data_IF_948616388350
#
_entry.id   IF_948616388350
#
_cell.length_a   1.000
_cell.length_b   1.000
_cell.length_c   1.000
_cell.angle_alpha   90.00
_cell.angle_beta   90.00
_cell.angle_gamma   90.00
#
_symmetry.space_group_name_H-M   'P 1'
#
loop_
_entity.id
_entity.type
_entity.pdbx_description
1 polymer ?
#
# COMPACT_ATOMS: atom_id res chain seq x y z
N UNK A 1 8.52 21.97 -32.00
CA UNK A 1 8.03 20.49 -30.80
C UNK A 1 7.89 19.04 -31.25
N UNK A 2 9.12 18.52 -30.52
CA UNK A 2 9.51 17.23 -30.96
C UNK A 2 7.85 16.27 -30.40
N UNK A 3 7.25 15.32 -30.90
CA UNK A 3 6.21 14.32 -30.35
C UNK A 3 6.47 14.06 -28.63
N UNK A 4 7.43 13.73 -28.35
CA UNK A 4 8.01 13.61 -26.79
C UNK A 4 7.77 14.75 -25.46
N UNK A 5 7.75 15.76 -26.17
CA UNK A 5 7.74 17.35 -25.83
C UNK A 5 5.84 17.55 -25.37
N UNK A 6 5.31 16.95 -26.56
CA UNK A 6 3.62 17.29 -25.98
C UNK A 6 3.43 16.09 -25.08
N UNK A 7 3.64 15.16 -25.43
CA UNK A 7 3.30 13.83 -24.42
C UNK A 7 3.90 14.37 -22.76
N UNK A 8 5.27 14.78 -22.69
CA UNK A 8 5.68 15.72 -21.27
C UNK A 8 4.86 16.43 -20.58
N UNK A 9 4.54 17.10 -21.46
CA UNK A 9 3.72 18.81 -20.97
C UNK A 9 2.35 17.59 -20.82
N UNK A 10 1.55 17.17 -21.50
CA UNK A 10 0.52 16.20 -20.93
C UNK A 10 0.69 15.47 -19.65
N UNK A 11 1.71 15.08 -19.26
CA UNK A 11 1.81 14.43 -17.69
C UNK A 11 2.13 15.63 -16.80
N UNK A 12 2.52 16.93 -17.44
CA UNK A 12 2.46 17.34 -16.26
C UNK A 12 1.38 18.09 -15.73
N UNK A 13 0.73 18.40 -17.07
CA UNK A 13 -0.81 18.95 -16.47
C UNK A 13 -1.73 18.07 -15.84
N UNK A 14 -1.31 16.57 -16.39
CA UNK A 14 -2.18 16.02 -15.26
C UNK A 14 -1.70 15.51 -13.95
N UNK A 15 -0.29 15.93 -13.87
CA UNK A 15 0.17 16.20 -12.50
C UNK A 15 -0.37 17.91 -11.83
N UNK A 16 -0.08 18.55 -12.49
CA UNK A 16 -0.96 19.26 -11.72
C UNK A 16 -2.38 19.30 -11.34
N UNK A 17 -3.16 18.73 -12.26
CA UNK A 17 -4.87 18.41 -11.52
C UNK A 17 -4.85 17.30 -10.41
N UNK A 18 -3.79 16.48 -10.14
CA UNK A 18 -3.53 15.40 -9.32
C UNK A 18 -2.91 16.13 -8.62
N UNK A 19 -2.08 17.18 -8.32
CA UNK A 19 -1.04 17.61 -6.87
C UNK A 19 -2.32 18.92 -6.45
N UNK A 20 -3.19 19.37 -7.59
CA UNK A 20 -4.41 19.97 -6.65
C UNK A 20 -5.69 19.72 -6.00
N UNK A 21 -6.00 18.69 -6.95
CA UNK A 21 -6.67 17.29 -5.72
C UNK A 21 -6.15 17.32 -4.70
N UNK A 22 -4.78 16.88 -4.80
CA UNK A 22 -4.03 16.54 -3.41
C UNK A 22 -4.29 17.30 -2.38
N UNK A 23 -3.91 18.58 -2.67
CA UNK A 23 -4.09 20.05 -1.63
C UNK A 23 -5.23 20.13 -1.30
N UNK A 24 -6.43 20.03 -1.98
CA UNK A 24 -8.12 20.11 -1.95
C UNK A 24 -7.89 19.30 -0.42
N UNK A 25 -7.58 17.57 -0.93
CA UNK A 25 -7.92 16.58 -0.34
C UNK A 25 -7.28 16.62 1.20
N UNK A 26 -5.81 17.25 1.34
CA UNK A 26 -4.90 17.35 2.30
C UNK A 26 -6.27 18.41 3.27
N UNK A 27 -6.11 19.67 2.63
CA UNK A 27 -7.16 20.41 3.52
C UNK A 27 -8.54 20.11 4.11
N UNK A 28 -9.38 19.61 2.74
CA UNK A 28 -11.01 18.53 3.51
C UNK A 28 -10.59 17.29 4.17
N UNK A 29 -9.46 16.83 3.79
CA UNK A 29 -9.37 15.56 4.85
C UNK A 29 -8.00 15.57 5.68
N UNK A 30 -7.88 16.88 6.86
CA UNK A 30 -7.06 17.05 7.21
C UNK A 30 -7.09 16.42 8.98
N UNK A 31 -8.47 15.80 9.37
CA UNK A 31 -8.53 14.18 10.61
C UNK A 31 -7.20 13.39 9.89
N UNK A 32 -7.21 12.97 8.97
CA UNK A 32 -6.20 12.23 8.72
C UNK A 32 -4.63 12.39 9.06
N UNK A 33 -4.53 13.74 9.21
CA UNK A 33 -3.25 14.01 9.86
C UNK A 33 -2.92 13.98 11.26
N UNK A 34 -3.62 14.10 12.06
CA UNK A 34 -4.39 13.78 13.20
C UNK A 34 -4.44 11.91 13.74
N UNK A 35 -4.55 11.21 13.02
CA UNK A 35 -5.02 9.47 13.08
C UNK A 35 -3.41 9.37 13.93
N UNK A 36 -3.61 8.65 15.16
CA UNK A 36 -2.71 7.35 15.77
C UNK A 36 -2.50 6.31 15.10
N UNK A 37 -3.13 5.72 13.67
CA UNK A 37 -2.95 4.87 13.21
C UNK A 37 -3.39 4.99 11.88
N UNK A 38 -2.32 5.17 10.36
CA UNK A 38 -2.83 4.88 9.32
C UNK A 38 -3.15 3.79 8.81
N UNK A 39 -4.62 3.74 7.71
CA UNK A 39 -5.02 2.93 7.03
C UNK A 39 -3.89 2.63 6.18
N UNK A 40 -4.39 1.66 5.12
CA UNK A 40 -3.85 1.31 4.01
C UNK A 40 -4.08 2.51 3.14
N UNK A 41 -5.26 3.11 2.65
CA UNK A 41 -5.79 4.57 2.34
C UNK A 41 -4.96 5.66 2.61
N UNK A 42 -4.71 5.31 3.75
CA UNK A 42 -3.84 7.30 4.42
C UNK A 42 -2.63 7.18 3.97
N UNK A 43 -1.82 5.28 3.69
CA UNK A 43 -0.82 5.22 3.23
C UNK A 43 -0.58 5.54 2.04
N UNK A 44 -1.86 5.50 0.72
CA UNK A 44 -1.78 5.41 -0.38
C UNK A 44 -2.04 6.89 -1.01
N UNK A 45 -2.54 7.77 0.36
CA UNK A 45 -2.72 9.20 0.25
C UNK A 45 -1.33 10.13 0.59
N UNK A 46 -1.02 9.36 1.38
CA UNK A 46 1.02 9.93 1.26
C UNK A 46 1.93 9.32 0.46
N UNK A 47 1.50 8.37 -0.32
CA UNK A 47 1.96 8.46 -1.44
C UNK A 47 1.45 9.09 -2.35
N UNK A 48 0.54 9.74 -2.87
CA UNK A 48 -0.02 11.00 -3.69
C UNK A 48 0.51 12.56 -3.22
N UNK A 49 0.79 12.22 -1.57
CA UNK A 49 1.59 13.59 -1.40
C UNK A 49 3.36 13.66 -1.72
N UNK A 50 3.87 12.58 -1.93
CA UNK A 50 5.25 12.48 -2.31
C UNK A 50 5.49 12.56 -3.46
N UNK A 51 4.64 11.68 -4.34
CA UNK A 51 4.73 11.92 -5.74
C UNK A 51 4.30 12.95 -6.19
N UNK A 52 2.87 13.81 -6.03
CA UNK A 52 2.97 14.93 -6.77
C UNK A 52 2.78 16.27 -5.70
N UNK A 53 3.17 16.30 -4.63
CA UNK A 53 3.67 17.76 -3.92
C UNK A 53 5.27 17.81 -3.75
N UNK A 54 6.10 16.78 -3.00
CA UNK A 54 7.35 16.95 -2.35
C UNK A 54 8.24 16.71 -3.94
N UNK A 55 8.22 15.73 -4.41
CA UNK A 55 9.07 15.27 -5.46
C UNK A 55 9.26 16.22 -6.89
N UNK A 56 7.58 16.83 -7.36
CA UNK A 56 8.36 18.19 -8.03
C UNK A 56 9.37 19.37 -7.25
N UNK A 57 8.90 19.67 -5.92
CA UNK A 57 9.94 20.36 -5.15
C UNK A 57 11.47 19.79 -4.92
N UNK A 58 11.78 19.08 -4.61
CA UNK A 58 12.64 18.22 -4.74
C UNK A 58 13.07 18.29 -6.29
N UNK A 59 12.36 18.14 -7.23
CA UNK A 59 12.93 18.08 -9.06
C UNK A 59 13.33 19.57 -9.26
N UNK A 60 12.99 20.41 -8.53
CA UNK A 60 13.61 21.73 -8.74
C UNK A 60 14.56 21.77 -7.61
N UNK A 61 14.96 21.03 -6.90
CA UNK A 61 16.18 21.33 -6.31
C UNK A 61 17.16 20.43 -6.88
N UNK A 62 16.78 19.48 -7.63
CA UNK A 62 18.04 18.74 -8.11
C UNK A 62 18.62 20.00 -9.48
N UNK A 63 17.70 20.42 -9.76
CA UNK A 63 17.62 20.96 -11.70
C UNK A 63 18.53 22.45 -11.35
N UNK A 64 18.23 23.29 -9.88
CA UNK A 64 18.78 24.14 -9.57
C UNK A 64 20.30 23.99 -9.17
N UNK A 65 20.64 22.96 -8.21
CA UNK A 65 21.76 22.79 -7.54
C UNK A 65 22.77 21.97 -9.05
N UNK A 66 22.24 21.52 -10.21
CA UNK A 66 22.72 21.49 -11.49
C UNK A 66 22.99 22.60 -12.06
N UNK A 67 22.47 23.44 -11.78
CA UNK A 67 22.41 24.58 -12.60
C UNK A 67 23.77 25.71 -12.12
N UNK A 68 23.29 25.72 -10.60
CA UNK A 68 24.64 25.80 -10.00
C UNK A 68 26.06 25.59 -9.64
N UNK A 69 25.99 24.24 -10.10
CA UNK A 69 27.39 23.91 -10.23
C UNK A 69 28.20 23.75 -11.56
N UNK A 70 27.20 23.60 -12.56
CA UNK A 70 27.60 24.27 -13.92
C UNK A 70 27.88 25.70 -13.90
N UNK A 71 27.39 26.84 -13.47
CA UNK A 71 28.35 27.99 -13.33
C UNK A 71 29.03 28.02 -12.56
N UNK A 72 29.27 27.73 -11.52
CA UNK A 72 30.09 27.72 -10.45
C UNK A 72 32.12 27.32 -11.21
N UNK A 73 31.17 26.03 -12.30
CA UNK A 73 32.84 25.02 -12.57
C UNK A 73 33.03 25.83 -14.09
N UNK A 74 32.35 26.87 -14.30
CA UNK A 74 32.73 27.81 -15.55
C UNK A 74 31.60 27.68 -17.13
N UNK A 75 30.94 26.69 -16.72
CA UNK A 75 30.00 26.26 -17.61
C UNK A 75 28.83 26.95 -17.67
N UNK A 76 28.20 27.28 -18.79
CA UNK A 76 26.34 27.33 -18.81
C UNK A 76 25.77 26.88 -19.31
N UNK A 77 24.25 27.41 -19.03
CA UNK A 77 23.65 25.95 -19.41
C UNK A 77 22.71 26.51 -21.14
N UNK A 78 23.08 25.39 -21.92
CA UNK A 78 22.42 25.78 -23.27
C UNK A 78 21.30 25.82 -23.47
N UNK A 79 20.35 24.84 -22.63
CA UNK A 79 19.19 24.57 -23.07
C UNK A 79 18.84 24.12 -21.53
N UNK A 80 17.25 24.77 -21.38
CA UNK A 80 16.46 24.05 -20.50
C UNK A 80 15.05 24.06 -20.19
N UNK A 81 14.30 23.51 -20.13
CA UNK A 81 13.06 22.87 -19.74
C UNK A 81 12.20 22.13 -18.64
N UNK A 82 11.11 22.66 -17.93
CA UNK A 82 10.98 21.96 -16.50
C UNK A 82 9.62 21.67 -17.06
N UNK A 83 9.02 20.31 -16.40
CA UNK A 83 7.67 19.92 -16.06
C UNK A 83 7.87 19.71 -14.96
N UNK A 84 6.52 19.03 -14.12
CA UNK A 84 6.43 18.70 -12.41
C UNK A 84 7.15 18.06 -12.41
N UNK A 85 7.26 16.52 -13.04
CA UNK A 85 7.69 15.36 -12.91
C UNK A 85 9.16 15.16 -13.41
N UNK A 86 9.79 16.47 -14.69
CA UNK A 86 10.92 15.93 -15.66
C UNK A 86 11.41 17.43 -15.58
N UNK A 87 12.82 17.42 -16.01
CA UNK A 87 13.57 18.22 -16.82
C UNK A 87 14.13 18.10 -17.35
N UNK A 88 14.76 18.69 -18.41
CA UNK A 88 15.82 18.49 -19.43
C UNK A 88 16.91 20.13 -19.08
N UNK A 89 18.00 19.38 -18.49
CA UNK A 89 19.03 20.55 -18.60
C UNK A 89 20.41 19.95 -19.59
N UNK A 90 20.46 21.13 -20.69
CA UNK A 90 21.97 20.57 -21.25
C UNK A 90 23.11 21.28 -20.68
N UNK A 91 24.46 21.04 -20.18
CA UNK A 91 25.20 22.05 -19.71
C UNK A 91 26.30 21.62 -20.60
N UNK A 92 26.88 23.09 -21.09
CA UNK A 92 28.03 23.68 -22.25
C UNK A 92 29.25 23.87 -21.41
N UNK A 93 30.11 24.27 -21.95
CA UNK A 93 31.40 25.15 -22.22
C UNK A 93 32.07 24.58 -20.53
N UNK A 94 31.83 23.18 -20.47
CA UNK A 94 32.47 22.48 -19.53
C UNK A 94 33.76 21.92 -19.65
N UNK A 95 34.84 21.68 -19.16
CA UNK A 95 35.88 20.85 -19.40
C UNK A 95 35.60 19.73 -18.93
N UNK A 96 35.73 18.59 -20.05
CA UNK A 96 35.89 16.82 -19.90
C UNK A 96 35.31 16.37 -18.26
N UNK A 97 36.57 17.04 -17.67
CA UNK A 97 36.54 16.11 -15.71
C UNK A 97 35.39 16.98 -15.02
N UNK A 98 35.06 17.91 -15.66
CA UNK A 98 33.71 19.25 -14.93
C UNK A 98 32.00 18.19 -15.17
N UNK A 99 32.02 17.70 -16.23
CA UNK A 99 30.72 16.83 -16.97
C UNK A 99 30.22 16.17 -16.16
N UNK A 100 30.35 15.19 -15.78
CA UNK A 100 29.86 14.09 -15.11
C UNK A 100 29.52 14.92 -13.29
N UNK A 101 30.58 15.30 -12.58
CA UNK A 101 30.07 16.16 -11.44
C UNK A 101 29.29 17.51 -11.37
N UNK A 102 28.72 18.24 -12.50
CA UNK A 102 27.76 18.79 -12.73
C UNK A 102 26.48 17.96 -13.17
N UNK A 103 26.67 16.79 -13.67
CA UNK A 103 25.41 16.38 -14.44
C UNK A 103 24.75 15.91 -12.87
N UNK A 104 25.40 15.56 -12.28
CA UNK A 104 25.21 14.65 -11.00
C UNK A 104 25.04 15.02 -9.61
N UNK A 105 25.69 16.42 -9.56
CA UNK A 105 25.17 17.29 -8.33
C UNK A 105 23.66 17.55 -8.00
N UNK A 106 22.68 17.37 -8.21
CA UNK A 106 21.39 17.66 -8.24
C UNK A 106 20.96 16.15 -7.45
N UNK A 107 21.15 15.13 -7.99
CA UNK A 107 20.94 13.53 -7.83
C UNK A 107 21.72 13.38 -6.38
N UNK A 108 23.13 13.46 -6.17
CA UNK A 108 23.37 13.66 -4.61
C UNK A 108 23.05 14.75 -3.73
N UNK A 109 22.25 16.02 -4.12
CA UNK A 109 21.69 16.61 -3.27
C UNK A 109 20.49 16.03 -3.13
N UNK A 110 19.96 15.17 -3.89
CA UNK A 110 18.44 14.53 -3.70
C UNK A 110 18.89 13.58 -2.43
N UNK A 111 19.79 12.51 -2.91
CA UNK A 111 20.56 11.62 -2.04
C UNK A 111 20.60 12.62 -0.57
N UNK A 112 21.35 13.14 -0.21
CA UNK A 112 22.08 13.73 0.33
C UNK A 112 20.70 14.38 1.71
N UNK A 113 19.12 15.05 1.22
CA UNK A 113 18.14 14.90 1.53
C UNK A 113 17.56 14.18 2.14
N UNK A 114 17.54 12.81 1.51
CA UNK A 114 16.94 11.69 1.39
C UNK A 114 17.73 10.88 2.82
N UNK A 115 18.99 11.39 3.17
CA UNK A 115 19.54 10.54 3.91
C UNK A 115 19.56 11.48 5.21
N UNK A 116 19.24 12.95 4.92
CA UNK A 116 19.12 13.94 6.27
C UNK A 116 17.77 13.73 6.61
N UNK A 117 16.77 13.19 6.18
CA UNK A 117 15.31 12.92 6.40
C UNK A 117 15.11 11.64 7.64
N UNK A 118 16.15 10.66 7.14
CA UNK A 118 15.61 9.31 7.92
C UNK A 118 16.53 9.51 9.30
N UNK A 119 17.41 10.16 9.78
CA UNK A 119 17.56 10.64 11.52
C UNK A 119 15.89 11.67 12.50
N UNK A 120 15.36 11.60 11.14
CA UNK A 120 14.35 12.20 11.51
C UNK A 120 13.03 11.34 12.38
N UNK A 121 13.35 10.28 11.42
CA UNK A 121 12.52 9.04 11.80
C UNK A 121 12.56 8.54 13.53
N UNK A 122 13.98 8.68 13.67
CA UNK A 122 13.99 8.64 15.70
C UNK A 122 13.54 8.74 16.48
N UNK A 123 12.80 10.07 16.38
CA UNK A 123 12.62 10.71 16.86
C UNK A 123 10.45 10.71 17.06
N UNK A 124 10.36 9.65 16.42
CA UNK A 124 9.28 9.12 16.42
C UNK A 124 7.80 10.17 15.90
N UNK A 125 8.07 10.48 14.83
CA UNK A 125 7.28 11.63 14.31
C UNK A 125 5.95 11.05 14.26
N UNK A 126 4.53 12.34 14.18
CA UNK A 126 3.07 11.17 14.02
C UNK A 126 3.42 10.57 12.92
N UNK A 127 2.34 9.60 13.06
CA UNK A 127 2.10 8.76 11.83
C UNK A 127 2.19 8.95 10.51
N UNK A 128 1.77 9.60 10.08
CA UNK A 128 1.36 10.46 9.00
C UNK A 128 2.99 10.96 8.26
N UNK A 129 3.14 11.95 9.11
CA UNK A 129 4.64 12.22 8.65
C UNK A 129 5.76 11.84 8.88
N UNK A 130 5.94 10.41 9.56
CA UNK A 130 6.70 9.25 9.19
C UNK A 130 6.37 8.85 8.05
N UNK A 131 5.42 8.59 7.97
CA UNK A 131 5.22 7.71 6.11
C UNK A 131 5.34 8.86 5.28
N UNK A 132 5.34 10.12 5.37
CA UNK A 132 5.73 10.95 4.23
C UNK A 132 7.04 11.03 4.32
N UNK A 133 7.62 11.07 5.36
CA UNK A 133 9.30 11.00 5.26
C UNK A 133 10.02 9.71 4.82
N UNK A 134 9.96 8.53 5.39
CA UNK A 134 10.04 7.26 4.77
C UNK A 134 9.45 7.17 3.38
N UNK A 135 8.28 7.37 3.13
CA UNK A 135 8.30 7.07 1.21
C UNK A 135 9.10 8.37 0.70
N UNK A 136 9.24 9.29 0.90
CA UNK A 136 9.95 10.50 0.57
C UNK A 136 11.61 9.96 -0.01
N UNK A 137 12.15 9.51 1.34
CA UNK A 137 13.39 8.73 1.24
C UNK A 137 13.75 7.73 0.30
N UNK A 138 12.74 6.76 0.67
CA UNK A 138 12.68 5.51 -0.09
C UNK A 138 12.74 5.96 -1.74
N UNK A 139 11.33 6.50 -2.32
CA UNK A 139 10.89 7.13 -3.16
C UNK A 139 12.52 7.91 -4.04
N UNK A 140 13.09 9.10 -2.91
CA UNK A 140 13.98 9.73 -3.95
C UNK A 140 15.39 8.72 -3.85
N UNK A 141 15.81 8.04 -2.81
CA UNK A 141 17.10 6.76 -3.07
C UNK A 141 16.57 5.97 -3.95
N UNK A 142 15.14 4.87 -4.60
CA UNK A 142 15.06 4.73 -5.61
C UNK A 142 15.05 5.05 -6.54
N UNK A 143 14.43 6.27 -6.97
CA UNK A 143 14.48 7.08 -8.45
C UNK A 143 15.82 7.51 -8.62
N UNK A 144 16.47 8.35 -7.45
CA UNK A 144 18.25 8.04 -8.38
C UNK A 144 18.92 6.72 -8.32
N UNK A 145 18.82 6.14 -7.29
CA UNK A 145 20.04 4.76 -7.54
C UNK A 145 19.32 3.64 -8.75
N UNK A 146 18.41 3.28 -8.75
CA UNK A 146 17.96 2.55 -9.57
C UNK A 146 17.17 2.33 -11.03
N UNK A 147 15.97 3.82 -10.49
CA UNK A 147 15.08 3.81 -11.41
C UNK A 147 15.55 4.89 -13.33
N UNK A 148 15.94 5.80 -12.60
CA UNK A 148 16.05 6.91 -13.53
C UNK A 148 18.10 6.48 -14.10
N UNK A 149 18.85 6.09 -13.69
CA UNK A 149 19.81 4.93 -14.32
C UNK A 149 19.45 4.39 -14.90
N UNK A 150 18.62 2.84 -14.93
CA UNK A 150 17.77 1.86 -15.94
C UNK A 150 16.73 2.94 -16.99
N UNK A 151 16.20 3.59 -16.53
CA UNK A 151 15.36 4.36 -17.57
C UNK A 151 16.28 5.15 -18.79
N UNK A 152 17.47 5.59 -18.50
CA UNK A 152 18.56 6.40 -18.96
C UNK A 152 18.89 5.49 -19.99
N UNK A 153 19.37 4.43 -19.72
CA UNK A 153 20.31 3.34 -20.07
C UNK A 153 19.08 2.85 -21.25
N UNK A 154 17.85 2.58 -20.95
CA UNK A 154 16.81 2.13 -22.23
C UNK A 154 16.49 3.43 -22.97
N UNK A 155 16.67 4.67 -22.65
CA UNK A 155 16.61 5.97 -23.38
C UNK A 155 15.10 6.43 -23.28
N UNK A 156 14.46 5.95 -22.17
CA UNK A 156 13.82 6.72 -21.47
C UNK A 156 13.65 7.17 -19.90
N UNK A 157 14.42 7.56 -19.55
CA UNK A 157 15.02 8.30 -18.65
C UNK A 157 15.88 9.75 -19.14
N UNK A 158 15.94 10.60 -17.87
CA UNK A 158 16.60 11.63 -17.77
C UNK A 158 18.17 11.67 -18.70
N UNK A 159 18.88 12.23 -19.59
CA UNK A 159 19.88 12.36 -20.57
C UNK A 159 21.09 12.17 -19.65
N UNK A 160 20.82 12.35 -18.57
CA UNK A 160 22.25 13.12 -17.34
C UNK A 160 23.18 11.67 -17.91
N UNK A 161 22.90 10.44 -18.15
CA UNK A 161 23.81 9.10 -17.64
C UNK A 161 24.09 8.92 -19.43
N UNK A 162 23.24 9.33 -20.28
CA UNK A 162 23.48 9.13 -22.05
C UNK A 162 24.83 10.26 -21.96
N UNK A 163 24.74 11.44 -21.53
CA UNK A 163 25.80 12.54 -21.77
C UNK A 163 26.87 12.34 -20.71
N UNK A 164 26.59 12.03 -19.53
CA UNK A 164 27.96 11.27 -18.51
C UNK A 164 28.78 10.35 -19.81
N UNK A 165 28.04 9.50 -19.79
CA UNK A 165 29.05 7.71 -20.77
C UNK A 165 29.58 8.38 -22.16
N UNK A 166 28.99 9.91 -22.90
CA UNK A 166 29.53 9.91 -24.12
C UNK A 166 30.57 11.25 -24.04
N UNK A 167 30.42 12.13 -23.13
CA UNK A 167 31.34 13.48 -22.68
C UNK A 167 32.08 13.34 -21.84
N UNK A 168 31.55 12.52 -20.77
CA UNK A 168 32.76 12.68 -19.80
C UNK A 168 34.20 12.13 -19.21
N UNK A 169 35.18 12.21 -19.15
CA UNK A 169 36.57 12.21 -18.92
C UNK A 169 36.42 10.06 -17.97
N UNK A 170 37.20 10.49 -19.58
CA UNK A 170 37.39 8.28 -19.59
C UNK A 170 37.64 7.43 -18.23
N UNK A 171 38.77 8.50 -17.56
CA UNK A 171 39.16 7.80 -15.93
C UNK A 171 37.48 8.06 -14.71
N UNK A 172 37.10 8.46 -14.93
CA UNK A 172 35.51 8.78 -14.36
C UNK A 172 34.57 8.27 -14.45
N UNK A 173 34.28 7.83 -16.14
CA UNK A 173 33.53 6.75 -16.33
C UNK A 173 33.24 5.49 -15.12
N UNK A 174 34.57 4.88 -15.45
CA UNK A 174 34.23 3.34 -14.45
C UNK A 174 34.06 3.52 -12.90
N UNK A 175 34.98 4.76 -12.05
CA UNK A 175 34.55 4.97 -10.49
C UNK A 175 33.10 5.58 -10.68
N UNK A 176 32.06 6.29 -11.58
CA UNK A 176 30.95 6.37 -11.47
C UNK A 176 29.81 5.17 -11.52
N UNK A 177 30.20 4.45 -12.60
CA UNK A 177 29.45 3.09 -12.52
C UNK A 177 29.47 2.37 -11.48
N UNK A 178 30.83 2.13 -11.07
CA UNK A 178 31.21 1.32 -9.45
C UNK A 178 30.25 1.77 -8.31
N UNK A 179 30.60 3.27 -7.94
CA UNK A 179 29.96 3.83 -6.79
C UNK A 179 28.34 3.56 -7.22
N UNK A 180 27.68 3.61 -8.14
CA UNK A 180 26.24 3.65 -8.04
C UNK A 180 25.74 2.24 -8.02
N UNK A 181 26.41 1.17 -8.62
CA UNK A 181 26.11 -0.11 -8.53
C UNK A 181 26.23 -0.69 -6.98
N UNK A 182 27.26 -0.10 -6.35
CA UNK A 182 27.61 -0.04 -4.94
C UNK A 182 25.99 0.45 -4.08
N UNK A 183 25.93 1.65 -4.42
CA UNK A 183 25.29 2.45 -3.53
C UNK A 183 23.46 1.36 -3.68
N UNK A 184 23.28 1.39 -5.31
CA UNK A 184 22.17 0.57 -5.36
C UNK A 184 22.12 -0.88 -4.80
N UNK A 185 23.13 -1.54 -4.82
CA UNK A 185 22.95 -2.93 -4.02
C UNK A 185 22.73 -2.66 -2.76
N UNK A 186 23.91 -1.79 -1.80
CA UNK A 186 23.69 -1.44 -0.67
C UNK A 186 21.96 -0.86 -0.27
N UNK A 187 21.03 -0.07 -1.13
CA UNK A 187 20.03 0.19 -0.91
C UNK A 187 18.87 -0.88 -1.06
N UNK A 188 19.20 -1.42 -1.98
CA UNK A 188 18.45 -3.16 -2.17
C UNK A 188 18.86 -3.99 -0.91
N UNK A 189 19.75 -4.09 -0.55
CA UNK A 189 20.12 -4.68 0.54
C UNK A 189 19.81 -4.66 2.16
N UNK A 190 19.21 -3.17 2.26
CA UNK A 190 18.66 -2.46 3.04
C UNK A 190 17.59 -2.49 2.89
N UNK A 191 17.00 -2.48 1.81
CA UNK A 191 15.61 -2.30 1.84
C UNK A 191 14.87 -3.65 1.82
N UNK A 192 15.81 -5.24 1.88
CA UNK A 192 15.46 -6.39 1.85
C UNK A 192 16.06 -6.55 3.22
N UNK A 193 16.28 -6.29 4.02
CA UNK A 193 16.52 -6.28 5.37
C UNK A 193 15.14 -6.81 6.60
N UNK A 194 14.71 -7.45 7.00
CA UNK A 194 13.72 -7.96 7.10
C UNK A 194 13.10 -7.41 8.80
N UNK A 195 14.29 -6.07 9.18
CA UNK A 195 13.72 -5.73 10.64
C UNK A 195 13.33 -4.48 9.84
N UNK A 196 13.66 -3.60 8.91
CA UNK A 196 13.29 -2.00 7.96
C UNK A 196 11.99 -2.46 7.96
N UNK A 197 10.96 -3.14 7.56
CA UNK A 197 9.48 -3.47 7.24
C UNK A 197 8.86 -3.00 8.72
N UNK A 198 8.91 -3.84 9.76
CA UNK A 198 8.47 -3.67 11.05
C UNK A 198 8.74 -3.06 11.55
N UNK A 199 10.00 -2.37 11.65
CA UNK A 199 10.23 -1.07 12.26
C UNK A 199 9.70 0.10 11.95
N UNK A 200 9.53 0.54 10.38
CA UNK A 200 8.66 1.24 9.74
C UNK A 200 7.07 1.04 10.04
N UNK A 201 6.62 -0.34 9.94
CA UNK A 201 5.39 -0.17 10.31
C UNK A 201 5.18 0.15 11.82
N UNK A 202 6.07 -0.01 12.97
CA UNK A 202 5.67 -0.05 14.40
C UNK A 202 5.30 2.42 13.88
N UNK A 203 5.93 2.69 13.14
CA UNK A 203 5.88 4.32 12.82
C UNK A 203 4.57 4.87 12.57
N UNK A 204 4.10 3.66 11.60
CA UNK A 204 3.23 4.47 11.08
C UNK A 204 1.83 3.74 11.39
N UNK A 205 1.60 2.12 11.93
CA UNK A 205 0.71 1.84 12.87
C UNK A 205 0.94 1.01 14.31
N UNK A 206 1.20 2.33 15.22
CA UNK A 206 1.60 1.75 16.46
C UNK A 206 0.87 0.98 16.82
N UNK A 207 -0.50 0.90 17.31
CA UNK A 207 -1.54 -0.03 17.84
C UNK A 207 -1.32 -1.45 17.34
N UNK A 208 -1.62 -1.33 16.53
CA UNK A 208 -1.39 -2.48 15.58
C UNK A 208 -0.30 -3.44 15.58
N UNK A 209 0.89 -2.76 15.70
CA UNK A 209 1.99 -3.20 15.93
C UNK A 209 2.01 -3.51 17.90
N UNK A 210 1.51 -2.87 18.40
CA UNK A 210 1.14 -3.47 20.01
C UNK A 210 0.49 -4.57 20.41
N UNK A 211 -0.34 -4.85 19.76
CA UNK A 211 -1.11 -5.90 19.70
C UNK A 211 -0.49 -7.29 18.70
N UNK A 212 0.21 -6.91 17.77
CA UNK A 212 1.19 -7.55 17.02
C UNK A 212 2.10 -8.69 18.56
N UNK A 213 2.90 -7.54 18.71
CA UNK A 213 3.58 -7.98 20.04
C UNK A 213 3.09 -8.66 20.92
N UNK A 214 1.94 -8.58 21.46
CA UNK A 214 1.40 -8.98 22.03
C UNK A 214 0.74 -10.64 22.00
N UNK A 215 0.46 -10.76 21.01
CA UNK A 215 -0.17 -11.87 20.10
C UNK A 215 1.37 -12.45 19.97
N UNK A 216 2.60 -12.06 19.66
CA UNK A 216 3.58 -12.86 19.16
C UNK A 216 3.99 -13.62 20.08
N UNK A 217 4.10 -12.56 21.59
CA UNK A 217 4.60 -13.48 22.75
C UNK A 217 3.80 -14.22 23.31
N UNK A 218 2.40 -14.85 22.80
CA UNK A 218 1.81 -15.53 23.60
C UNK A 218 2.02 -16.62 22.20
N UNK A 219 2.40 -16.15 21.46
CA UNK A 219 2.76 -17.37 20.24
C UNK A 219 3.96 -18.40 20.29
N UNK A 220 4.69 -17.58 21.19
CA UNK A 220 5.78 -18.57 21.71
C UNK A 220 5.54 -19.12 22.86
N UNK A 221 4.83 -19.38 23.65
CA UNK A 221 4.09 -20.32 24.90
C UNK A 221 3.13 -20.85 24.24
N UNK A 222 2.51 -20.71 23.14
CA UNK A 222 1.29 -21.72 22.51
C UNK A 222 1.57 -21.99 20.70
N UNK A 223 2.81 -22.43 20.41
CA UNK A 223 2.82 -22.41 19.12
C UNK A 223 2.07 -23.16 18.06
N UNK A 224 1.26 -24.26 18.76
CA UNK A 224 0.78 -24.86 17.67
C UNK A 224 -0.82 -24.63 17.95
N UNK A 225 -1.10 -23.49 18.67
CA UNK A 225 -2.68 -22.94 18.50
C UNK A 225 -2.92 -22.71 17.25
N UNK A 226 -3.95 -23.06 15.89
CA UNK A 226 -3.93 -22.76 15.23
C UNK A 226 -5.02 -21.40 15.53
N UNK A 227 -5.55 -20.90 16.38
CA UNK A 227 -6.01 -19.95 16.49
C UNK A 227 -5.19 -18.63 16.75
N UNK A 228 -4.13 -18.69 17.42
CA UNK A 228 -2.76 -17.37 17.61
C UNK A 228 -2.45 -17.70 16.23
N UNK A 229 -2.30 -18.96 15.31
CA UNK A 229 -1.36 -18.38 14.41
C UNK A 229 -2.30 -17.99 13.20
N UNK A 230 -3.88 -18.06 13.36
CA UNK A 230 -4.80 -17.05 12.63
C UNK A 230 -4.55 -15.41 13.01
N UNK A 231 -4.47 -15.70 14.54
CA UNK A 231 -4.81 -13.88 15.29
C UNK A 231 -3.55 -13.28 14.62
N UNK A 232 -1.54 -13.74 14.70
CA UNK A 232 -1.01 -13.14 14.31
C UNK A 232 -0.88 -12.93 12.74
N UNK A 233 -1.18 -13.36 12.03
CA UNK A 233 -1.75 -13.53 10.67
C UNK A 233 -2.42 -12.43 10.36
N UNK A 234 -4.06 -12.39 10.83
CA UNK A 234 -4.73 -11.09 10.57
C UNK A 234 -3.67 -9.76 11.09
N UNK A 235 -3.10 -9.68 12.47
CA UNK A 235 -2.50 -8.58 12.83
C UNK A 235 -1.15 -8.29 12.02
N UNK A 236 -0.71 -9.60 12.03
CA UNK A 236 0.10 -9.02 10.21
C UNK A 236 -0.42 -8.18 9.04
N UNK A 237 -1.17 -8.89 8.50
CA UNK A 237 -2.34 -7.61 7.98
C UNK A 237 -2.51 -6.82 8.17
N UNK A 238 -3.15 -6.33 9.25
CA UNK A 238 -3.39 -5.12 9.97
C UNK A 238 -2.48 -3.80 10.06
N UNK A 239 -1.17 -4.53 10.43
CA UNK A 239 0.02 -3.89 10.60
C UNK A 239 0.34 -3.53 8.84
N UNK A 240 0.18 -4.28 7.90
CA UNK A 240 0.15 -3.99 6.50
C UNK A 240 1.53 -4.65 6.06
N UNK A 241 1.93 -5.79 7.11
CA UNK A 241 3.14 -6.84 6.81
C UNK A 241 2.89 -7.93 6.12
N UNK A 242 2.56 -7.62 5.23
CA UNK A 242 1.80 -8.78 3.69
C UNK A 242 2.15 -9.89 3.54
N UNK A 243 3.19 -10.43 3.54
CA UNK A 243 4.80 -10.95 3.58
C UNK A 243 4.47 -12.01 4.58
N UNK A 244 4.46 -11.65 5.96
CA UNK A 244 4.34 -12.19 6.87
C UNK A 244 3.03 -13.08 7.06
N UNK A 245 2.03 -12.22 6.51
CA UNK A 245 0.84 -12.75 7.10
C UNK A 245 0.99 -14.17 6.17
N UNK A 246 1.10 -13.87 5.01
CA UNK A 246 1.21 -14.65 4.31
C UNK A 246 2.01 -16.01 4.43
N UNK A 247 3.39 -15.96 5.54
CA UNK A 247 3.72 -17.12 5.93
C UNK A 247 3.29 -17.58 7.02
N UNK A 248 1.89 -16.94 8.10
CA UNK A 248 1.16 -17.31 8.70
C UNK A 248 0.11 -18.51 7.96
N UNK A 249 -0.22 -17.55 7.34
CA UNK A 249 -1.28 -18.97 6.04
C UNK A 249 -0.58 -20.15 5.69
N UNK A 250 0.64 -19.83 5.24
CA UNK A 250 0.93 -21.18 4.69
C UNK A 250 1.38 -21.99 5.98
N UNK A 251 1.74 -21.77 7.30
CA UNK A 251 1.97 -22.72 7.99
C UNK A 251 0.89 -23.15 9.15
N UNK A 252 -0.48 -22.26 8.79
CA UNK A 252 -1.94 -23.39 8.94
C UNK A 252 -2.43 -24.51 8.15
N UNK A 253 -1.71 -23.65 6.87
CA UNK A 253 -2.26 -25.14 5.92
C UNK A 253 -1.19 -26.48 6.20
N UNK A 254 0.01 -25.73 6.17
CA UNK A 254 1.16 -27.02 6.38
C UNK A 254 1.05 -27.91 7.99
N UNK A 255 0.48 -27.36 9.07
CA UNK A 255 0.05 -27.77 10.26
C UNK A 255 -1.11 -28.14 10.31
N UNK A 256 -2.33 -27.33 9.35
CA UNK A 256 -4.25 -27.59 10.62
C UNK A 256 -4.80 -28.09 9.36
N UNK A 257 -3.79 -27.85 8.06
CA UNK A 257 -4.65 -28.14 7.01
C UNK A 257 -5.61 -27.20 6.26
N UNK A 258 -7.30 -27.31 5.45
CA UNK A 258 -8.09 -26.62 5.34
C UNK A 258 -9.08 -26.44 6.88
N UNK A 259 -8.20 -26.11 7.75
CA UNK A 259 -8.72 -25.24 8.83
C UNK A 259 -9.62 -23.91 8.53
N UNK A 260 -10.75 -24.16 9.72
CA UNK A 260 -11.68 -22.55 9.02
C UNK A 260 -10.61 -21.38 9.06
N UNK A 261 -10.03 -21.54 9.87
CA UNK A 261 -9.18 -20.07 9.94
C UNK A 261 -8.06 -20.05 9.01
N UNK A 262 -7.49 -21.40 8.54
CA UNK A 262 -6.73 -20.95 7.17
C UNK A 262 -7.78 -20.45 5.87
N UNK A 263 -8.91 -20.84 6.12
CA UNK A 263 -9.56 -20.51 4.94
C UNK A 263 -10.10 -19.11 5.30
N UNK A 264 -10.62 -18.53 6.22
CA UNK A 264 -10.94 -17.07 6.75
C UNK A 264 -9.42 -15.52 6.20
N UNK A 265 -8.46 -16.33 6.74
CA UNK A 265 -7.22 -15.93 6.46
C UNK A 265 -7.38 -15.88 4.96
N UNK A 266 -7.42 -16.49 4.36
CA UNK A 266 -6.86 -16.76 3.21
C UNK A 266 -7.88 -15.86 2.11
N UNK A 267 -9.17 -15.58 2.31
CA UNK A 267 -9.85 -15.10 1.98
C UNK A 267 -9.99 -13.43 1.98
N UNK A 268 -9.19 -13.04 3.02
CA UNK A 268 -8.79 -11.78 3.29
C UNK A 268 -7.52 -11.63 2.67
N UNK A 269 -6.26 -12.18 2.55
CA UNK A 269 -5.36 -11.66 1.82
C UNK A 269 -5.89 -11.98 0.16
N UNK A 270 -7.09 -12.79 -0.41
CA UNK A 270 -6.90 -12.60 -1.55
C UNK A 270 -7.71 -11.43 -1.66
N UNK A 271 -8.77 -10.87 -1.05
CA UNK A 271 -9.28 -10.13 -1.35
C UNK A 271 -8.46 -8.56 -1.07
N UNK A 272 -7.89 -8.45 -0.47
CA UNK A 272 -6.31 -7.00 -0.27
C UNK A 272 -6.02 -7.08 -1.20
N UNK A 273 -5.23 -8.36 -2.03
CA UNK A 273 -4.70 -8.57 -3.13
C UNK A 273 -5.53 -8.23 -4.27
N UNK A 274 -6.59 -7.91 -4.74
CA UNK A 274 -7.91 -7.08 -5.30
C UNK A 274 -7.92 -8.57 -6.59
N UNK A 275 -7.76 -10.15 -5.81
CA UNK A 275 -7.65 -11.46 -6.81
C UNK A 275 -9.24 -11.89 -6.07
N UNK A 276 -10.55 -10.74 -6.44
CA UNK A 276 -11.89 -10.84 -5.94
C UNK A 276 -12.79 -11.70 -6.33
N UNK A 277 -12.24 -12.18 -7.92
CA UNK A 277 -12.57 -14.00 -8.24
C UNK A 277 -12.49 -14.88 -6.87
N UNK A 278 -11.39 -14.98 -6.46
CA UNK A 278 -10.60 -15.69 -5.87
C UNK A 278 -10.89 -15.87 -4.31
N UNK A 279 -11.10 -14.71 -4.02
CA UNK A 279 -12.22 -13.92 -2.80
C UNK A 279 -13.28 -14.16 -2.60
N UNK A 280 -13.75 -13.97 -3.83
CA UNK A 280 -15.38 -14.62 -3.72
C UNK A 280 -15.52 -15.83 -2.80
N UNK A 281 -14.71 -16.61 -4.28
CA UNK A 281 -14.94 -18.58 -3.81
C UNK A 281 -14.59 -18.86 -2.44
N UNK A 282 -13.46 -18.15 -1.81
CA UNK A 282 -12.70 -18.90 -0.94
C UNK A 282 -13.87 -18.12 0.80
N UNK A 283 -14.35 -16.90 0.43
CA UNK A 283 -15.41 -16.68 1.42
C UNK A 283 -16.43 -17.46 1.64
N UNK A 284 -16.99 -17.48 0.40
CA UNK A 284 -18.76 -18.60 -0.08
C UNK A 284 -17.94 -20.10 0.48
N UNK A 285 -16.87 -20.27 0.40
CA UNK A 285 -16.40 -21.70 1.17
C UNK A 285 -16.47 -21.71 2.40
N UNK A 286 -15.96 -20.51 3.01
CA UNK A 286 -16.15 -20.59 4.19
C UNK A 286 -17.06 -20.47 5.14
N UNK A 287 -18.37 -19.61 4.42
CA UNK A 287 -19.60 -20.28 4.72
C UNK A 287 -20.05 -20.50 4.85
N UNK A 288 -20.01 -21.67 4.01
CA UNK A 288 -20.47 -23.07 3.69
C UNK A 288 -19.88 -23.91 4.86
N UNK A 289 -18.64 -23.47 5.87
CA UNK A 289 -17.95 -24.64 6.41
C UNK A 289 -19.25 -25.09 7.54
N UNK A 290 -18.99 -26.27 8.10
CA UNK A 290 -20.46 -27.02 9.22
C UNK A 290 -19.91 -26.24 10.05
N UNK A 291 -20.94 -25.48 10.53
CA UNK A 291 -20.74 -25.12 12.27
C UNK A 291 -20.91 -23.50 11.83
N UNK A 292 -20.53 -23.02 10.76
CA UNK A 292 -20.87 -21.61 10.72
C UNK A 292 -22.26 -21.33 10.31
N UNK A 293 -22.94 -20.42 10.89
CA UNK A 293 -24.47 -19.66 10.84
C UNK A 293 -24.89 -18.83 11.45
N UNK A 294 -25.59 -17.76 10.75
CA UNK A 294 -26.39 -16.45 11.12
C UNK A 294 -25.46 -15.77 11.00
N UNK A 295 -25.29 -15.00 12.01
CA UNK A 295 -24.66 -13.58 11.97
C UNK A 295 -23.20 -13.72 11.28
N UNK A 296 -22.66 -14.73 11.45
CA UNK A 296 -20.84 -14.61 10.82
C UNK A 296 -21.36 -15.39 9.31
N UNK A 297 -22.26 -15.69 9.18
CA UNK A 297 -22.72 -16.44 7.39
C UNK A 297 -23.34 -15.41 6.79
N UNK A 298 -23.85 -14.55 7.65
CA UNK A 298 -24.52 -13.62 7.08
C UNK A 298 -23.01 -12.87 6.43
N UNK A 299 -22.61 -12.04 7.48
CA UNK A 299 -21.08 -11.58 7.37
C UNK A 299 -20.02 -12.03 5.91
N UNK A 300 -19.76 -13.26 6.11
CA UNK A 300 -18.80 -14.02 5.17
C UNK A 300 -19.69 -14.00 3.55
N UNK A 301 -20.72 -13.81 3.74
CA UNK A 301 -21.69 -13.48 2.44
C UNK A 301 -21.47 -11.89 1.56
N UNK A 302 -21.86 -11.38 2.77
CA UNK A 302 -21.73 -9.73 2.21
C UNK A 302 -20.46 -9.48 1.91
N UNK A 303 -19.22 -10.03 2.61
CA UNK A 303 -17.71 -9.84 1.98
C UNK A 303 -17.80 -10.71 0.61
N UNK A 304 -18.16 -11.96 0.61
CA UNK A 304 -18.46 -12.31 -0.88
C UNK A 304 -19.01 -11.52 -2.06
N UNK A 305 -20.04 -10.92 -1.55
CA UNK A 305 -20.90 -10.04 -2.18
C UNK A 305 -20.23 -9.08 -2.72
N UNK A 306 -19.13 -8.13 -1.61
CA UNK A 306 -18.38 -7.13 -2.22
C UNK A 306 -17.46 -7.86 -2.78
N UNK A 307 -17.14 -8.68 -2.86
CA UNK A 307 -16.02 -9.32 -3.46
C UNK A 307 -16.20 -9.46 -5.17
N UNK A 308 -17.67 -10.18 -5.20
CA UNK A 308 -18.35 -10.08 -6.64
C UNK A 308 -18.51 -8.98 -7.40
N UNK A 309 -18.91 -7.90 -6.40
CA UNK A 309 -19.16 -6.19 -7.45
C UNK A 309 -17.60 -5.71 -7.67
N UNK A 310 -16.75 -5.90 -6.85
CA UNK A 310 -15.53 -5.41 -7.15
C UNK A 310 -14.82 -6.15 -8.09
N UNK A 311 -15.09 -7.37 -8.79
CA UNK A 311 -14.91 -8.14 -9.65
C UNK A 311 -15.76 -7.43 -10.93
N UNK A 312 -16.94 -7.39 -10.85
CA UNK A 312 -17.66 -6.64 -12.00
C UNK A 312 -19.07 -7.67 -12.45
N UNK A 313 -18.81 -8.34 -11.05
CA UNK A 313 -19.90 -9.58 -11.33
C UNK A 313 -21.66 -8.84 -10.67
N UNK A 314 -22.48 -8.10 -11.59
CA UNK A 314 -23.03 -7.35 -10.35
C UNK A 314 -24.68 -8.22 -10.06
N UNK A 315 -24.93 -9.81 -11.12
CA UNK A 315 -25.80 -10.52 -10.80
C UNK A 315 -25.22 -11.19 -9.24
N UNK A 316 -24.29 -11.54 -9.24
CA UNK A 316 -23.45 -12.17 -8.41
C UNK A 316 -23.59 -11.72 -6.92
N UNK A 317 -23.06 -10.29 -6.99
CA UNK A 317 -23.34 -9.69 -5.95
C UNK A 317 -24.36 -9.21 -5.04
N UNK A 318 -25.77 -9.35 -6.03
CA UNK A 318 -27.06 -9.10 -5.77
C UNK A 318 -27.15 -10.07 -4.83
N UNK A 319 -27.51 -11.35 -5.58
CA UNK A 319 -27.42 -13.01 -5.32
C UNK A 319 -26.89 -13.04 -3.89
N UNK A 320 -25.70 -12.90 -3.46
CA UNK A 320 -24.95 -12.77 -2.54
C UNK A 320 -25.55 -12.14 -1.39
N UNK A 321 -25.55 -10.73 -1.74
CA UNK A 321 -26.31 -9.45 -0.54
C UNK A 321 -27.23 -10.38 -0.21
N UNK A 322 -28.52 -10.37 -0.81
CA UNK A 322 -29.90 -11.05 -0.62
C UNK A 322 -29.47 -12.21 -0.06
N UNK A 323 -28.88 -13.14 0.29
CA UNK A 323 -28.16 -14.61 0.64
C UNK A 323 -27.73 -13.77 2.21
N UNK A 324 -27.23 -12.88 2.24
CA UNK A 324 -26.40 -12.49 3.23
C UNK A 324 -27.75 -11.58 4.23
N UNK A 325 -28.58 -11.34 4.14
CA UNK A 325 -29.56 -10.67 4.54
C UNK A 325 -30.84 -12.08 5.30
N UNK A 326 -30.36 -12.86 4.39
CA UNK A 326 -31.55 -13.65 4.88
C UNK A 326 -30.47 -14.44 6.22
N UNK A 327 -29.41 -14.64 6.55
CA UNK A 327 -28.98 -15.04 7.77
C UNK A 327 -28.57 -13.59 9.07
N UNK A 328 -28.15 -12.49 8.05
CA UNK A 328 -28.43 -11.53 9.24
C UNK A 328 -28.85 -10.13 8.74
N UNK A 329 -30.41 -10.12 8.72
CA UNK A 329 -31.11 -8.52 8.31
C UNK A 329 -30.62 -7.19 8.35
N UNK A 330 -29.97 -7.31 9.71
CA UNK A 330 -29.38 -6.08 9.93
C UNK A 330 -27.48 -6.01 9.43
N UNK A 331 -26.98 -6.91 8.05
CA UNK A 331 -26.54 -6.55 7.60
C UNK A 331 -25.74 -5.50 6.91
N UNK A 332 -25.06 -4.59 7.67
CA UNK A 332 -24.87 -3.14 7.01
C UNK A 332 -24.43 -3.42 5.85
N UNK A 333 -23.46 -4.12 5.73
CA UNK A 333 -22.43 -4.35 4.65
C UNK A 333 -23.44 -4.93 3.32
N UNK A 334 -24.25 -5.69 3.27
CA UNK A 334 -24.81 -6.55 2.23
C UNK A 334 -25.99 -5.53 1.62
N UNK A 335 -26.46 -4.59 2.70
CA UNK A 335 -27.27 -3.70 1.95
C UNK A 335 -26.57 -2.60 1.34
N UNK A 336 -24.96 -2.46 1.55
CA UNK A 336 -24.27 -1.35 1.02
C UNK A 336 -23.67 -2.02 -0.45
N UNK A 337 -23.57 -3.16 -0.66
CA UNK A 337 -23.41 -3.65 -1.46
C UNK A 337 -24.29 -3.23 -2.85
N UNK A 338 -25.53 -3.78 -1.75
CA UNK A 338 -26.82 -3.43 -3.16
C UNK A 338 -27.15 -2.05 -3.43
N UNK A 339 -26.84 -1.49 -2.43
CA UNK A 339 -27.15 0.38 -2.62
C UNK A 339 -26.07 0.66 -4.28
N UNK A 340 -24.64 -0.35 -4.14
CA UNK A 340 -23.57 0.28 -5.06
C UNK A 340 -24.08 -0.49 -6.33
N UNK A 341 -24.91 -1.89 -6.73
CA UNK A 341 -25.47 -2.68 -7.35
C UNK A 341 -26.04 -1.71 -7.71
N UNK A 342 -27.25 -0.87 -7.61
CA UNK A 342 -28.25 -0.52 -7.72
C UNK A 342 -28.00 1.07 -8.99
N UNK A 343 -27.06 1.47 -8.19
CA UNK A 343 -26.08 3.07 -8.31
C UNK A 343 -25.56 2.45 -9.71
N UNK A 344 -25.11 1.48 -10.10
CA UNK A 344 -24.37 0.96 -11.16
C UNK A 344 -25.26 0.50 -12.05
N UNK A 345 -26.59 0.05 -11.21
CA UNK A 345 -28.01 -0.03 -12.52
C UNK A 345 -28.44 0.88 -13.34
N UNK A 346 -28.25 2.17 -12.90
CA UNK A 346 -28.96 3.26 -12.51
C UNK A 346 -30.37 3.45 -11.66
N UNK A 347 -30.98 2.53 -10.86
CA UNK A 347 -31.99 2.67 -10.14
C UNK A 347 -31.75 3.39 -9.01
N UNK A 348 -31.85 4.83 -8.89
CA UNK A 348 -31.73 5.14 -8.16
C UNK A 348 -32.85 5.43 -7.09
N UNK A 349 -33.88 4.71 -7.14
CA UNK A 349 -34.76 4.82 -6.28
C UNK A 349 -34.77 3.55 -5.08
N UNK A 350 -34.32 2.38 -5.39
CA UNK A 350 -34.04 1.57 -5.09
C UNK A 350 -32.90 1.45 -3.98
N UNK A 351 -31.54 2.29 -4.58
CA UNK A 351 -30.65 2.42 -3.78
C UNK A 351 -30.93 3.51 -2.90
N UNK A 352 -31.74 4.46 -2.96
CA UNK A 352 -32.33 4.95 -1.67
C UNK A 352 -32.89 4.31 -0.38
N UNK A 353 -33.93 3.61 -1.03
CA UNK A 353 -34.79 2.72 0.03
C UNK A 353 -33.38 2.06 0.70
N UNK A 354 -32.58 0.97 -0.04
CA UNK A 354 -31.75 0.52 0.79
C UNK A 354 -30.78 1.29 1.86
N UNK A 355 -30.80 2.76 1.45
CA UNK A 355 -29.65 3.66 2.26
C UNK A 355 -30.40 3.97 3.12
N UNK A 356 -32.21 3.99 3.33
CA UNK A 356 -33.29 4.63 4.48
C UNK A 356 -32.95 3.86 5.53
N UNK A 357 -32.79 2.32 4.57
CA UNK A 357 -33.26 1.14 5.42
C UNK A 357 -31.85 1.16 6.31
N UNK A 358 -30.71 1.18 5.95
CA UNK A 358 -29.49 1.21 6.49
C UNK A 358 -29.03 2.17 7.47
N UNK A 359 -29.60 3.79 7.29
CA UNK A 359 -29.35 4.59 8.23
C UNK A 359 -30.61 4.81 9.27
N UNK A 360 -31.67 3.56 9.02
CA UNK A 360 -32.49 3.12 10.41
C UNK A 360 -31.78 1.95 11.00
N UNK A 361 -30.45 1.40 10.88
CA UNK A 361 -29.73 0.55 11.11
C UNK A 361 -28.83 0.81 11.90
N UNK A 362 -28.69 1.86 11.86
CA UNK A 362 -27.43 2.98 12.54
C UNK A 362 -25.68 3.02 11.48
N UNK A 363 -26.09 2.92 10.13
CA UNK A 363 -25.47 3.48 9.45
C UNK A 363 -24.98 4.99 9.67
N UNK A 364 -23.84 4.72 10.23
CA UNK A 364 -23.07 5.89 9.95
C UNK A 364 -22.76 6.13 8.75
N UNK A 365 -22.30 7.70 7.59
CA UNK A 365 -22.24 7.35 6.16
C UNK A 365 -20.63 7.33 6.11
N UNK A 366 -19.45 6.84 6.75
CA UNK A 366 -18.10 6.44 6.90
C UNK A 366 -18.33 4.94 6.83
N UNK A 367 -18.26 4.48 6.05
CA UNK A 367 -18.35 2.85 4.87
C UNK A 367 -17.41 2.99 3.94
N UNK A 368 -16.82 4.29 3.67
CA UNK A 368 -15.47 4.67 2.78
C UNK A 368 -14.47 3.06 3.12
N UNK A 369 -14.72 2.15 2.30
CA UNK A 369 -13.08 1.73 1.80
C UNK A 369 -12.44 0.69 3.00
N UNK A 370 -13.38 0.38 4.17
CA UNK A 370 -12.87 -0.59 5.03
C UNK A 370 -13.02 -2.18 4.77
N UNK A 371 -12.50 -3.07 4.78
CA UNK A 371 -12.84 -4.40 4.51
C UNK A 371 -14.26 -4.96 4.78
N UNK A 372 -15.30 -5.39 3.68
CA UNK A 372 -16.28 -5.31 4.33
C UNK A 372 -16.91 -6.27 4.99
N UNK A 373 -16.01 -6.00 6.26
CA UNK A 373 -15.89 -7.47 7.03
C UNK A 373 -15.26 -6.96 8.57
N UNK A 374 -15.93 -6.61 9.43
CA UNK A 374 -15.79 -6.69 10.88
C UNK A 374 -15.05 -7.96 11.22
N UNK A 375 -13.45 -7.55 10.80
CA UNK A 375 -12.80 -8.50 10.88
C UNK A 375 -12.50 -9.14 12.01
N UNK A 376 -12.61 -8.13 13.43
CA UNK A 376 -12.13 -8.89 14.67
C UNK A 376 -13.84 -9.74 15.13
N UNK A 377 -15.02 -9.04 14.91
CA UNK A 377 -16.22 -9.72 15.31
C UNK A 377 -16.44 -11.01 14.83
N UNK A 378 -15.80 -11.31 13.17
CA UNK A 378 -15.88 -12.48 12.28
C UNK A 378 -14.86 -13.22 13.23
N UNK A 379 -13.31 -12.68 13.18
CA UNK A 379 -12.63 -13.57 14.04
C UNK A 379 -13.27 -14.54 15.46
N UNK A 380 -13.76 -13.46 16.54
CA UNK A 380 -14.43 -14.03 17.52
C UNK A 380 -15.64 -14.92 17.03
N UNK A 381 -16.64 -14.79 16.28
CA UNK A 381 -17.36 -15.62 16.57
C UNK A 381 -16.71 -16.94 15.60
N UNK A 382 -15.43 -16.93 14.54
CA UNK A 382 -15.13 -18.06 14.40
C UNK A 382 -14.41 -18.75 15.30
N UNK A 383 -13.87 -18.06 16.71
CA UNK A 383 -13.20 -19.24 17.70
C UNK A 383 -14.22 -19.94 18.32
N UNK A 384 -15.48 -18.92 18.60
CA UNK A 384 -16.83 -19.62 19.53
C UNK A 384 -17.02 -20.88 18.60
N UNK A 385 -16.60 -20.97 17.48
CA UNK A 385 -17.30 -22.11 16.42
C UNK A 385 -16.51 -23.15 16.62
N UNK A 386 -15.47 -22.82 16.76
CA UNK A 386 -14.14 -23.88 16.77
C UNK A 386 -14.20 -24.30 18.19
N UNK A 387 -14.54 -23.76 19.31
CA UNK A 387 -14.35 -24.00 20.21
C UNK A 387 -16.09 -24.88 20.69
N UNK A 388 -16.82 -24.83 20.62
CA UNK A 388 -18.33 -25.55 20.51
C UNK A 388 -17.64 -26.47 19.27
N UNK A 389 -17.58 -26.89 18.51
CA UNK A 389 -17.09 -28.12 17.82
C UNK A 389 -16.24 -29.24 18.60
N UNK A 390 -15.03 -28.33 18.72
CA UNK A 390 -13.91 -29.10 20.20
C UNK A 390 -14.89 -29.84 21.56
N UNK A 391 -15.85 -29.09 22.00
CA UNK A 391 -16.30 -29.69 23.17
C UNK A 391 -17.20 -30.66 22.68
N UNK A 392 -18.18 -30.54 21.58
CA UNK A 392 -18.73 -31.90 20.86
C UNK A 392 -18.10 -32.78 20.50
N UNK A 393 -16.52 -32.97 20.44
CA UNK A 393 -15.69 -34.14 19.93
C UNK A 393 -15.04 -34.10 21.46
N UNK A 394 -14.87 -33.73 22.41
CA UNK A 394 -14.76 -34.53 23.77
C UNK A 394 -15.69 -35.06 24.08
N UNK A 395 -17.35 -34.58 24.23
CA UNK A 395 -18.54 -35.16 24.31
C UNK A 395 -18.32 -36.28 24.46
N UNK A 396 -18.31 -36.58 22.63
CA UNK A 396 -18.53 -37.61 21.99
C UNK A 396 -17.29 -38.53 22.11
N UNK A 397 -15.92 -38.28 22.47
CA UNK A 397 -15.20 -39.18 22.82
C UNK A 397 -15.52 -40.05 24.40
N UNK A 398 -16.03 -39.11 25.32
CA UNK A 398 -16.18 -39.84 26.92
C UNK A 398 -17.34 -40.26 26.67
N UNK A 399 -18.32 -40.60 25.74
CA UNK A 399 -19.71 -41.21 25.72
C UNK A 399 -19.07 -42.52 25.08
N UNK A 400 -18.05 -42.31 24.31
CA UNK A 400 -17.93 -43.70 23.68
C UNK A 400 -16.98 -44.44 24.79
N UNK A 401 -16.67 -44.44 25.45
CA UNK A 401 -15.98 -45.01 26.99
C UNK A 401 -16.81 -44.78 28.33
#
# INVERSE_FOLDING_TARGET
MNMNDIYLWSVSGVTALVGLNTVWRLWTERDRLSKDDLNDEDRAFAWRVVIFLIYPLTLLMDMRTTSMACDLLGGYIKSFTYGLLWYHIVPAGLPNEYVIPVLFSGSVASIVLALCLLPALFFKPHPFFATVIGYTSVFLLSLNLIADPLLSVAGLGSVRWQVALQSGAGNQILPLVAVHVALATLFVLFMRYSKVRPWFSELSRPTANEELRQALSNMQTYPDSARLVCKVGLLYDKAGLRRQAKKQLKRLRDNFGQSLYANFLESLILYRRRDYKAARKAFTYTSDHPGVDGDLKGSLLAAAACAAFAEGDIIGALNLSERALEFDDACLVARMVKVDVFLAQGKKEHAGEEILLAMHLGLTLDLENKVPLDVEKAYDCLVSVEERRLGRRLTQITNRY
#
